data_IF_849911369998
#
_entry.id   IF_849911369998
#
_cell.length_a   1.000
_cell.length_b   1.000
_cell.length_c   1.000
_cell.angle_alpha   90.00
_cell.angle_beta   90.00
_cell.angle_gamma   90.00
#
_symmetry.space_group_name_H-M   'P 1'
#
loop_
_entity.id
_entity.type
_entity.pdbx_description
1 polymer ?
#
# COMPACT_ATOMS: atom_id res chain seq x y z
N UNK A 1 -6.81 -14.98 17.68
CA UNK A 1 -5.74 -15.28 17.72
C UNK A 1 -4.68 -16.22 16.08
N UNK A 2 -5.34 -17.39 16.36
CA UNK A 2 -4.73 -18.24 14.72
C UNK A 2 -5.45 -18.32 13.87
N UNK A 3 -6.40 -17.62 13.34
CA UNK A 3 -6.83 -17.19 12.06
C UNK A 3 -6.64 -15.67 11.37
N UNK A 4 -6.34 -15.25 12.62
CA UNK A 4 -5.63 -13.41 11.94
C UNK A 4 -4.31 -13.42 11.57
N UNK A 5 -4.09 -12.88 10.13
CA UNK A 5 -2.95 -13.11 9.61
C UNK A 5 -2.21 -11.87 10.29
N UNK A 6 -0.83 -11.82 10.90
CA UNK A 6 -0.03 -10.49 10.90
C UNK A 6 1.33 -10.30 10.09
N UNK A 7 2.03 -11.57 9.90
CA UNK A 7 3.55 -11.71 9.24
C UNK A 7 3.58 -12.26 8.11
N UNK A 8 1.96 -12.78 7.82
CA UNK A 8 2.36 -13.98 6.64
C UNK A 8 2.80 -12.67 5.56
N UNK A 9 2.05 -11.29 5.45
CA UNK A 9 1.96 -10.86 3.96
C UNK A 9 3.92 -10.74 3.82
N UNK A 10 4.45 -10.04 5.25
CA UNK A 10 5.71 -9.72 4.95
C UNK A 10 6.93 -11.09 4.87
N UNK A 11 6.48 -12.07 5.17
CA UNK A 11 6.93 -13.56 5.12
C UNK A 11 6.69 -13.58 3.46
N UNK A 12 5.65 -13.23 2.71
CA UNK A 12 5.28 -13.69 0.93
C UNK A 12 6.47 -12.50 0.25
N UNK A 13 6.57 -11.33 0.79
CA UNK A 13 6.56 -9.89 -0.36
C UNK A 13 8.68 -10.43 0.36
N UNK A 14 9.17 -11.06 1.59
CA UNK A 14 10.72 -11.49 1.16
C UNK A 14 11.10 -12.59 0.57
N UNK A 15 10.23 -13.57 0.52
CA UNK A 15 10.13 -14.58 -0.46
C UNK A 15 10.90 -14.44 -1.85
N UNK A 16 12.20 -14.21 -2.80
CA UNK A 16 12.65 -13.99 -4.07
C UNK A 16 11.87 -14.75 -4.64
N UNK A 17 11.57 -13.91 -5.98
CA UNK A 17 10.66 -13.90 -7.26
C UNK A 17 8.80 -14.62 -6.66
N UNK A 18 8.73 -14.34 -5.92
CA UNK A 18 7.12 -14.04 -5.23
C UNK A 18 6.84 -12.92 -6.05
N UNK A 19 5.53 -12.91 -6.40
CA UNK A 19 4.74 -11.47 -6.64
C UNK A 19 3.54 -11.73 -5.08
N UNK A 20 2.86 -10.70 -4.54
CA UNK A 20 2.47 -10.47 -3.60
C UNK A 20 1.56 -9.10 -3.65
N UNK A 21 0.04 -9.20 -4.20
CA UNK A 21 -0.72 -8.12 -4.09
C UNK A 21 -1.79 -8.13 -3.52
N UNK A 22 -2.08 -6.98 -2.41
CA UNK A 22 -2.91 -6.58 -1.65
C UNK A 22 -3.55 -5.49 -1.73
N UNK A 23 -4.64 -5.72 -3.02
CA UNK A 23 -5.80 -4.64 -3.18
C UNK A 23 -6.81 -4.28 -2.79
N UNK A 24 -6.99 -2.88 -2.45
CA UNK A 24 -7.14 -2.06 -1.98
C UNK A 24 -9.20 -2.11 -2.16
N UNK A 25 -9.52 -2.53 -2.87
CA UNK A 25 -11.03 -2.34 -3.81
C UNK A 25 -10.74 -3.14 -5.42
N UNK A 26 -12.15 -3.35 -5.78
CA UNK A 26 -12.37 -4.21 -6.74
C UNK A 26 -11.34 -3.76 -7.95
N UNK A 27 -11.16 -2.66 -8.23
CA UNK A 27 -10.72 -2.50 -9.38
C UNK A 27 -9.00 -3.01 -9.41
N UNK A 28 -8.19 -2.52 -7.87
CA UNK A 28 -7.12 -3.19 -8.18
C UNK A 28 -6.79 -4.71 -7.71
N UNK A 29 -8.23 -5.71 -7.68
CA UNK A 29 -8.03 -7.09 -7.41
C UNK A 29 -8.19 -7.59 -8.99
N UNK A 30 -9.15 -6.48 -9.87
CA UNK A 30 -9.38 -7.09 -10.92
C UNK A 30 -7.83 -6.95 -11.87
N UNK A 31 -7.04 -5.93 -11.23
CA UNK A 31 -5.94 -5.72 -12.28
C UNK A 31 -4.90 -6.72 -11.55
N UNK A 32 -4.23 -7.33 -10.34
CA UNK A 32 -3.96 -7.96 -9.61
C UNK A 32 -4.01 -9.37 -10.27
N UNK A 33 -5.55 -9.82 -10.82
CA UNK A 33 -5.91 -11.19 -11.19
C UNK A 33 -4.97 -11.02 -12.58
N UNK A 34 -5.17 -9.81 -13.60
CA UNK A 34 -4.92 -9.66 -14.86
C UNK A 34 -3.21 -9.95 -14.62
N UNK A 35 -2.37 -8.99 -14.00
CA UNK A 35 -0.92 -9.44 -13.58
C UNK A 35 -0.72 -10.44 -13.00
N UNK A 36 -1.55 -11.52 -12.42
CA UNK A 36 -1.51 -13.04 -12.01
C UNK A 36 -1.57 -13.60 -13.35
N UNK A 37 -2.25 -13.72 -14.29
CA UNK A 37 -2.49 -14.58 -15.01
C UNK A 37 -1.91 -14.40 -16.41
N UNK A 38 -1.06 -12.89 -16.70
CA UNK A 38 -0.21 -12.64 -17.78
C UNK A 38 1.40 -13.17 -17.43
N UNK A 39 1.51 -13.24 -15.66
CA UNK A 39 2.86 -13.93 -15.02
C UNK A 39 3.36 -15.32 -15.46
N UNK A 40 3.95 -14.93 -16.39
CA UNK A 40 4.92 -16.32 -17.37
C UNK A 40 6.32 -17.21 -16.19
N UNK A 41 7.08 -16.35 -15.68
CA UNK A 41 8.17 -16.14 -14.63
C UNK A 41 7.80 -16.43 -13.10
N UNK A 42 7.11 -16.47 -12.54
CA UNK A 42 7.21 -16.93 -10.76
C UNK A 42 5.15 -16.87 -10.69
N UNK A 43 5.49 -17.45 -9.19
CA UNK A 43 3.85 -16.90 -8.82
C UNK A 43 3.55 -15.86 -8.06
N UNK A 44 1.76 -15.58 -8.30
CA UNK A 44 1.40 -14.46 -7.41
C UNK A 44 0.23 -14.99 -6.56
N UNK A 45 0.61 -14.64 -5.39
CA UNK A 45 -0.57 -14.52 -4.31
C UNK A 45 -1.34 -13.13 -4.03
N UNK A 46 -2.60 -13.51 -3.84
CA UNK A 46 -3.77 -12.25 -4.01
C UNK A 46 -4.05 -12.28 -2.44
N UNK A 47 -4.12 -11.33 -1.87
CA UNK A 47 -4.18 -11.12 -0.14
C UNK A 47 -5.20 -10.73 -0.25
N UNK A 48 -6.93 -11.25 0.14
CA UNK A 48 -8.11 -10.47 -0.44
C UNK A 48 -8.60 -10.25 1.67
N UNK A 49 -9.73 -9.72 1.23
CA UNK A 49 -10.36 -8.67 2.27
C UNK A 49 -11.24 -10.40 2.61
N UNK A 50 -11.68 -10.35 3.84
CA UNK A 50 -13.40 -10.83 4.05
C UNK A 50 -14.81 -9.72 3.95
N UNK A 51 -14.91 -8.48 4.53
CA UNK A 51 -14.82 -7.90 4.62
C UNK A 51 -15.05 -6.41 3.42
N UNK A 52 -16.34 -5.91 3.48
CA UNK A 52 -16.53 -5.04 2.19
C UNK A 52 -15.17 -3.85 2.28
N UNK A 53 -14.86 -3.23 1.03
CA UNK A 53 -13.81 -2.35 0.95
C UNK A 53 -14.59 -1.10 0.28
N UNK A 54 -13.99 0.05 -0.09
CA UNK A 54 -14.66 1.06 -0.18
C UNK A 54 -14.08 1.00 -1.95
N UNK A 55 -14.43 1.56 -3.33
CA UNK A 55 -13.78 1.66 -4.20
C UNK A 55 -13.61 2.95 -4.08
N UNK A 56 -12.33 2.90 -4.24
CA UNK A 56 -11.13 4.48 -4.50
C UNK A 56 -11.34 5.00 -6.06
N UNK A 57 -11.43 6.44 -6.20
CA UNK A 57 -11.82 7.15 -7.47
C UNK A 57 -10.19 7.58 -8.04
N UNK A 58 -10.19 7.36 -9.50
CA UNK A 58 -9.29 7.33 -9.98
C UNK A 58 -9.05 7.90 -11.45
N UNK A 59 -8.22 8.82 -12.12
CA UNK A 59 -7.95 9.05 -13.61
C UNK A 59 -7.53 7.88 -13.61
N UNK A 60 -7.88 8.19 -15.44
CA UNK A 60 -7.34 7.18 -16.15
C UNK A 60 -5.45 7.05 -15.91
N UNK A 61 -4.93 7.95 -15.34
CA UNK A 61 -3.38 7.54 -15.73
C UNK A 61 -3.32 7.03 -13.93
N UNK A 62 -3.88 7.27 -13.36
CA UNK A 62 -4.29 6.34 -12.13
C UNK A 62 -4.26 5.28 -12.00
N UNK A 63 -5.33 4.89 -12.72
CA UNK A 63 -6.00 3.42 -12.86
C UNK A 63 -4.63 2.67 -14.07
N UNK A 64 -3.93 3.12 -14.72
CA UNK A 64 -3.06 2.71 -15.34
C UNK A 64 -2.01 2.03 -14.33
N UNK A 65 -1.67 2.87 -13.39
CA UNK A 65 -0.82 3.08 -12.55
C UNK A 65 -0.60 1.95 -11.58
N UNK A 66 -1.93 1.48 -11.34
CA UNK A 66 -2.06 0.29 -10.14
C UNK A 66 -1.43 -0.96 -10.83
N UNK A 67 -0.82 -1.40 -12.30
CA UNK A 67 0.01 -2.72 -12.50
C UNK A 67 1.36 -2.14 -11.99
N UNK A 68 1.81 -0.73 -12.03
CA UNK A 68 3.46 -0.54 -11.22
C UNK A 68 3.12 -0.79 -9.68
N UNK A 69 2.58 -2.02 -9.10
CA UNK A 69 1.80 -1.59 -7.63
C UNK A 69 2.22 -0.85 -6.72
N UNK A 70 2.47 0.54 -6.69
CA UNK A 70 2.33 1.25 -5.86
C UNK A 70 2.38 2.89 -6.81
N UNK A 71 1.41 3.44 -6.21
CA UNK A 71 1.21 4.94 -6.72
C UNK A 71 0.57 6.29 -6.30
N UNK A 72 0.54 6.83 -6.75
CA UNK A 72 -0.45 8.10 -5.73
C UNK A 72 -1.74 8.23 -6.03
N UNK A 73 -2.59 8.00 -4.82
CA UNK A 73 -3.93 7.99 -5.38
C UNK A 73 -4.46 9.44 -4.69
N UNK A 74 -4.10 10.40 -3.97
CA UNK A 74 -4.08 11.25 -3.24
C UNK A 74 -2.81 12.47 -3.63
N UNK A 75 -3.24 13.54 -3.67
CA UNK A 75 -1.64 14.46 -3.47
C UNK A 75 -2.49 15.77 -3.25
N UNK A 76 -1.12 16.29 -2.55
CA UNK A 76 -1.41 17.96 -2.56
C UNK A 76 -0.15 18.67 -4.23
N UNK A 77 -1.04 20.04 -4.00
CA UNK A 77 -0.18 20.86 -5.09
C UNK A 77 1.19 20.89 -4.17
N UNK A 78 2.43 20.95 -5.15
CA UNK A 78 3.67 21.10 -4.74
C UNK A 78 4.28 19.51 -4.37
N UNK A 79 5.80 19.96 -2.91
CA UNK A 79 5.82 18.81 -2.56
C UNK A 79 5.06 18.11 -1.38
N UNK A 80 4.72 17.59 -1.05
CA UNK A 80 4.25 17.23 0.18
C UNK A 80 5.07 17.11 1.31
N UNK A 81 4.56 17.42 2.46
CA UNK A 81 5.02 17.42 3.97
C UNK A 81 5.02 16.19 4.45
N UNK A 82 3.75 15.22 4.19
CA UNK A 82 3.45 14.14 4.58
C UNK A 82 3.31 12.90 3.84
N UNK A 83 3.64 11.47 3.74
CA UNK A 83 3.42 10.58 3.02
C UNK A 83 2.55 9.50 3.43
N UNK A 84 1.27 9.43 3.11
CA UNK A 84 0.84 7.89 3.70
C UNK A 84 1.00 6.63 2.64
N UNK A 85 1.54 5.85 3.46
CA UNK A 85 1.77 4.71 2.45
C UNK A 85 0.97 3.55 2.83
N UNK A 86 0.01 2.89 1.99
CA UNK A 86 -1.27 2.56 2.85
C UNK A 86 -1.62 0.93 1.31
N UNK A 87 -2.34 -0.43 2.14
CA UNK A 87 -2.34 -1.17 1.35
C UNK A 87 -3.92 -1.40 1.54
N UNK A 88 -4.44 -2.42 0.62
CA UNK A 88 -5.72 -3.43 0.75
C UNK A 88 -6.63 -2.62 1.50
N UNK A 89 -7.16 -3.02 2.75
CA UNK A 89 -8.40 -2.39 3.36
C UNK A 89 -8.06 -1.22 3.86
N UNK A 90 -6.88 -0.70 4.15
CA UNK A 90 -6.01 0.13 5.15
C UNK A 90 -5.99 1.49 4.23
N UNK A 91 -6.14 1.61 2.83
CA UNK A 91 -5.92 2.41 2.10
C UNK A 91 -7.48 3.52 2.17
N UNK A 92 -8.82 2.84 2.53
CA UNK A 92 -9.71 3.79 2.94
C UNK A 92 -9.22 5.03 3.95
N UNK A 93 -8.66 4.20 5.62
CA UNK A 93 -8.02 5.12 6.21
C UNK A 93 -7.37 5.87 6.14
N UNK A 94 -6.45 5.55 5.25
CA UNK A 94 -5.30 6.70 4.99
C UNK A 94 -5.89 7.74 4.12
N UNK A 95 -6.86 7.22 3.41
CA UNK A 95 -7.98 8.53 2.39
C UNK A 95 -8.84 9.67 3.26
N UNK A 96 -9.15 8.89 4.61
CA UNK A 96 -9.57 9.76 5.64
C UNK A 96 -9.00 10.30 6.58
N UNK A 97 -7.36 9.92 7.04
CA UNK A 97 -6.63 10.56 7.61
C UNK A 97 -6.26 11.81 6.50
N UNK A 98 -5.51 11.52 5.31
CA UNK A 98 -5.66 13.03 4.64
C UNK A 98 -6.63 13.71 4.00
N UNK A 99 -7.58 13.94 4.13
CA UNK A 99 -8.73 14.24 3.80
C UNK A 99 -8.78 15.59 5.26
N UNK A 100 -8.58 14.85 6.77
CA UNK A 100 -8.60 15.65 7.65
C UNK A 100 -7.12 16.74 8.24
N UNK A 101 -5.94 15.84 7.64
CA UNK A 101 -4.97 16.43 7.50
C UNK A 101 -4.95 17.90 6.76
N UNK A 102 -5.52 17.70 5.14
CA UNK A 102 -5.63 18.39 4.11
C UNK A 102 -6.52 19.27 4.75
N UNK A 103 -7.79 19.24 5.52
CA UNK A 103 -8.39 20.51 5.87
C UNK A 103 -7.70 21.48 7.23
N UNK A 104 -6.62 20.86 7.55
CA UNK A 104 -5.75 21.24 8.63
C UNK A 104 -4.64 22.43 8.29
N UNK A 105 -4.74 22.41 6.86
CA UNK A 105 -3.67 23.09 5.26
C UNK A 105 -2.40 21.95 5.47
N UNK A 106 -2.27 21.13 6.01
CA UNK A 106 -1.52 20.04 5.65
C UNK A 106 -1.12 19.35 4.52
N UNK A 107 0.11 19.43 4.10
CA UNK A 107 0.59 18.96 2.50
C UNK A 107 0.38 17.54 2.32
N UNK A 108 -0.51 16.95 2.73
CA UNK A 108 -0.55 15.08 2.95
C UNK A 108 -0.17 14.60 1.30
N UNK A 109 -0.24 13.45 1.05
CA UNK A 109 -0.21 12.13 0.08
C UNK A 109 -0.24 11.05 0.39
N UNK A 110 -1.11 10.77 -0.03
CA UNK A 110 -1.95 8.95 -0.15
C UNK A 110 -1.07 8.23 -1.23
N UNK A 111 -0.46 7.64 -0.96
CA UNK A 111 0.27 6.16 -2.00
C UNK A 111 -0.39 4.93 -1.67
N UNK A 112 -1.50 4.11 -2.59
CA UNK A 112 -1.50 2.68 -2.86
C UNK A 112 -0.61 1.87 -3.06
N UNK A 113 -0.02 0.91 -1.84
CA UNK A 113 0.98 -0.19 -2.57
C UNK A 113 0.25 -1.30 -2.78
N UNK A 114 -0.14 -1.77 -3.22
CA UNK A 114 -0.98 -3.07 -3.66
C UNK A 114 0.18 -4.17 -3.73
N UNK A 115 1.27 -3.84 -4.37
CA UNK A 115 2.19 -4.68 -4.77
C UNK A 115 3.56 -3.95 -4.95
N UNK A 116 4.32 -4.24 -3.49
CA UNK A 116 5.74 -3.66 -3.46
C UNK A 116 6.77 -4.09 -4.11
N UNK A 117 6.64 -6.09 -4.91
CA UNK A 117 7.78 -6.51 -5.45
C UNK A 117 7.70 -5.52 -7.57
N UNK A 118 6.33 -5.52 -7.55
CA UNK A 118 6.23 -5.10 -8.82
C UNK A 118 6.37 -3.43 -8.67
N UNK A 119 6.03 -2.52 -7.17
CA UNK A 119 6.54 -1.11 -7.37
C UNK A 119 8.31 -1.03 -7.23
N UNK A 120 9.26 -2.27 -6.95
CA UNK A 120 10.38 -2.54 -6.42
C UNK A 120 11.00 -2.53 -7.82
N UNK A 121 10.69 -3.06 -8.95
CA UNK A 121 10.81 -3.54 -10.09
C UNK A 121 10.89 -1.97 -11.69
N UNK A 122 9.77 -1.11 -11.01
CA UNK A 122 9.81 -0.01 -11.40
C UNK A 122 11.36 0.98 -11.80
N UNK A 123 11.56 1.63 -12.75
CA UNK A 123 12.72 2.15 -12.47
C UNK A 123 12.86 3.20 -11.61
N UNK A 124 14.12 3.96 -11.22
CA UNK A 124 14.48 4.77 -9.79
C UNK A 124 13.89 6.28 -10.01
N UNK A 125 13.42 6.66 -11.55
CA UNK A 125 12.77 7.57 -11.82
C UNK A 125 11.19 7.61 -11.66
N UNK A 126 10.24 6.50 -11.84
CA UNK A 126 9.13 6.63 -11.07
C UNK A 126 8.66 6.33 -9.79
N UNK A 127 9.95 5.74 -9.10
CA UNK A 127 9.93 5.17 -7.35
C UNK A 127 10.15 6.86 -6.80
N UNK A 128 11.20 7.51 -7.59
CA UNK A 128 10.80 8.90 -6.82
C UNK A 128 9.63 9.87 -7.40
N UNK A 129 9.14 9.63 -8.43
CA UNK A 129 7.57 10.31 -7.98
C UNK A 129 6.42 10.13 -7.07
N UNK A 130 6.86 9.00 -7.21
CA UNK A 130 5.69 8.44 -5.84
C UNK A 130 6.65 8.58 -4.43
N UNK A 131 7.42 8.14 -4.38
CA UNK A 131 8.27 7.89 -2.75
C UNK A 131 9.31 9.06 -2.90
N UNK A 132 9.58 10.30 -3.01
CA UNK A 132 10.42 11.65 -2.71
C UNK A 132 11.16 11.06 -1.80
N UNK A 133 12.54 11.51 -2.34
CA UNK A 133 13.71 11.12 -1.23
C UNK A 133 13.97 12.23 -0.44
N UNK A 134 13.36 12.97 -1.02
CA UNK A 134 13.28 14.65 -0.15
C UNK A 134 12.06 14.68 1.53
N UNK A 135 11.51 13.78 0.88
CA UNK A 135 9.96 13.92 1.86
C UNK A 135 10.52 12.44 2.88
N UNK A 136 10.65 12.85 4.22
CA UNK A 136 11.17 11.52 4.97
C UNK A 136 10.10 11.46 6.01
N UNK A 137 9.04 12.65 6.27
CA UNK A 137 7.81 12.33 6.87
C UNK A 137 6.91 11.16 6.17
N UNK A 138 7.20 9.82 6.56
CA UNK A 138 6.34 8.85 6.10
C UNK A 138 5.42 7.96 7.05
N UNK A 139 4.06 7.77 6.63
CA UNK A 139 3.20 7.20 7.76
C UNK A 139 2.42 5.76 6.76
N UNK A 140 3.16 4.50 6.84
CA UNK A 140 2.94 3.41 6.84
C UNK A 140 1.92 2.82 7.57
N UNK A 141 0.65 2.49 6.61
CA UNK A 141 -0.83 2.15 7.26
C UNK A 141 -0.82 0.61 7.08
N UNK A 142 -0.76 -0.60 7.33
CA UNK A 142 -1.35 -1.75 7.06
C UNK A 142 -1.48 -2.61 8.59
N UNK A 143 -2.99 -3.42 8.61
CA UNK A 143 -2.93 -4.34 8.88
C UNK A 143 -2.25 -5.68 9.21
N UNK A 144 -1.38 -5.53 9.34
CA UNK A 144 0.13 -6.80 9.49
C UNK A 144 1.38 -5.97 10.15
N UNK A 145 2.09 -6.98 10.25
CA UNK A 145 3.64 -7.18 10.96
C UNK A 145 4.31 -5.61 10.48
N UNK A 146 4.25 -4.46 12.07
CA UNK A 146 4.92 -3.29 11.70
C UNK A 146 6.25 -2.97 10.75
N UNK A 147 7.32 -3.62 11.42
CA UNK A 147 8.91 -4.25 11.13
C UNK A 147 8.97 -4.24 9.84
N UNK A 148 8.05 -4.98 8.76
CA UNK A 148 8.01 -4.95 7.33
C UNK A 148 7.97 -3.18 6.45
N UNK A 149 7.75 -2.33 7.28
CA UNK A 149 7.75 -1.13 6.32
C UNK A 149 8.99 0.07 6.66
N UNK A 150 9.70 -0.17 7.58
CA UNK A 150 10.33 0.09 7.87
C UNK A 150 11.24 0.69 6.28
N UNK A 151 11.49 -0.45 4.92
CA UNK A 151 11.61 -0.56 4.20
C UNK A 151 11.64 0.86 3.18
N UNK A 152 10.17 1.31 3.63
CA UNK A 152 9.67 2.54 2.96
C UNK A 152 9.56 3.84 3.74
N UNK A 153 9.43 3.54 5.06
CA UNK A 153 9.37 4.75 5.49
C UNK A 153 10.59 4.91 6.61
N UNK A 154 11.75 4.62 6.51
CA UNK A 154 12.92 4.63 6.85
C UNK A 154 12.60 5.15 8.63
N UNK A 155 13.75 5.43 8.88
CA UNK A 155 14.14 5.69 10.46
C UNK A 155 13.45 6.85 10.89
N UNK A 156 12.92 7.70 10.43
CA UNK A 156 12.61 8.65 10.38
C UNK A 156 10.78 8.87 10.38
N UNK A 157 9.92 8.32 10.14
CA UNK A 157 8.50 7.63 9.97
C UNK A 157 7.92 7.21 11.08
N UNK A 158 6.82 6.65 10.91
CA UNK A 158 5.89 6.11 11.27
C UNK A 158 4.86 5.08 10.99
N UNK A 159 4.68 4.35 11.88
CA UNK A 159 3.97 2.57 11.37
C UNK A 159 3.37 2.48 11.72
N UNK A 160 1.92 2.47 11.44
CA UNK A 160 0.59 2.03 11.96
C UNK A 160 0.26 0.87 11.31
N UNK A 161 1.03 -0.20 12.36
CA UNK A 161 0.40 -1.73 12.07
C UNK A 161 0.25 -2.47 13.05
N UNK A 162 0.85 -3.72 13.32
CA UNK A 162 0.39 -4.64 14.19
C UNK A 162 1.91 -5.00 14.95
N UNK A 163 1.65 -5.53 16.19
CA UNK A 163 2.60 -5.52 16.87
C UNK A 163 2.73 -6.92 17.61
N UNK A 164 1.63 -7.34 17.81
CA UNK A 164 1.11 -8.84 18.40
C UNK A 164 0.36 -9.60 17.31
N UNK A 165 0.09 -10.95 18.15
CA UNK A 165 -0.96 -11.53 17.74
C UNK A 165 -2.51 -10.98 17.62
N UNK A 166 -3.63 -11.50 17.14
CA UNK A 166 -4.88 -10.66 17.21
C UNK A 166 -5.82 -11.26 18.25
N UNK A 167 -6.90 -10.94 18.34
CA UNK A 167 -7.90 -11.03 19.62
C UNK A 167 -9.12 -11.96 19.18
N UNK A 168 -10.07 -12.70 19.72
CA UNK A 168 -11.32 -12.90 19.50
C UNK A 168 -12.11 -12.03 19.52
N UNK A 169 -12.37 -11.25 19.01
CA UNK A 169 -13.50 -10.30 18.71
C UNK A 169 -14.77 -10.42 17.67
N UNK A 170 -15.52 -9.40 17.70
CA UNK A 170 -16.31 -9.03 16.50
C UNK A 170 -15.45 -8.39 15.48
N UNK A 171 -15.81 -9.01 13.75
CA UNK A 171 -14.59 -8.43 12.89
C UNK A 171 -15.48 -6.96 11.90
#
# INVERSE_FOLDING_TARGET
PTHQPVEQVASLRVTPNMSTWRPCDQVESAIAWKYGVERQDGPTALILSRQNLAQQERTEEQLANVARGGYVLKDCAGQPELIFIATGSEVELAVAAYEKLTAEGVKARVVSMPSTDAFDRQDAAYRETVLPKAVSARVAIEAGIADYWFKYVGLNGAIVGMTTFGESAPA
#
